data_IF_664257656486
#
_entry.id   IF_664257656486
#
_cell.length_a   1.000
_cell.length_b   1.000
_cell.length_c   1.000
_cell.angle_alpha   90.00
_cell.angle_beta   90.00
_cell.angle_gamma   90.00
#
_symmetry.space_group_name_H-M   'P 1'
#
loop_
_entity.id
_entity.type
_entity.pdbx_description
1 polymer ?
#
# COMPACT_ATOMS: atom_id res chain seq x y z
N UNK A 1 -3.69 37.80 -13.52
CA UNK A 1 -4.09 36.56 -12.65
C UNK A 1 -3.31 35.84 -12.53
N UNK A 2 -2.54 34.91 -11.63
CA UNK A 2 -2.17 33.48 -11.35
C UNK A 2 -2.86 32.59 -12.01
N UNK A 3 -3.17 31.67 -12.60
CA UNK A 3 -4.13 30.42 -12.78
C UNK A 3 -4.04 29.50 -11.55
N UNK A 4 -4.95 29.74 -10.71
CA UNK A 4 -4.71 28.29 -9.84
C UNK A 4 -5.11 27.25 -10.36
N UNK A 5 -3.46 26.87 -10.51
CA UNK A 5 -4.07 25.23 -11.07
C UNK A 5 -4.63 24.45 -10.42
N UNK A 6 -5.93 24.29 -11.18
CA UNK A 6 -7.35 23.34 -10.53
C UNK A 6 -6.08 22.21 -9.75
N UNK A 7 -5.29 21.79 -8.61
CA UNK A 7 -5.05 20.32 -8.73
C UNK A 7 -6.04 19.49 -8.67
N UNK A 8 -6.23 18.61 -9.97
CA UNK A 8 -7.18 17.71 -10.51
C UNK A 8 -6.53 16.90 -9.20
N UNK A 9 -6.77 16.63 -8.24
CA UNK A 9 -6.51 15.44 -7.09
C UNK A 9 -7.54 13.65 -7.83
N UNK A 10 -7.14 13.67 -9.00
CA UNK A 10 -8.08 12.19 -9.86
C UNK A 10 -7.52 11.28 -9.00
N UNK A 11 -6.59 11.11 -8.06
CA UNK A 11 -5.99 9.30 -7.21
C UNK A 11 -6.13 10.33 -5.55
N UNK A 12 -7.12 9.71 -5.00
CA UNK A 12 -7.35 9.88 -3.56
C UNK A 12 -6.95 8.43 -3.18
N UNK A 13 -6.27 8.43 -2.06
CA UNK A 13 -6.56 7.38 -0.74
C UNK A 13 -7.52 6.26 -1.19
N UNK A 14 -8.99 7.13 -0.77
CA UNK A 14 -9.80 6.54 -0.62
C UNK A 14 -9.81 5.68 -2.08
N UNK A 15 -9.76 6.60 -3.67
CA UNK A 15 -9.66 5.61 -4.86
C UNK A 15 -9.03 4.49 -4.57
N UNK A 16 -7.37 4.92 -3.96
CA UNK A 16 -6.54 3.57 -4.31
C UNK A 16 -7.25 2.56 -3.63
N UNK A 17 -7.59 2.45 -2.43
CA UNK A 17 -8.14 1.45 -1.87
C UNK A 17 -9.41 0.85 -2.09
N UNK A 18 -10.45 1.68 -2.78
CA UNK A 18 -11.76 0.72 -3.55
C UNK A 18 -10.94 0.44 -4.54
N UNK A 19 -10.03 0.71 -5.45
CA UNK A 19 -9.52 0.21 -6.62
C UNK A 19 -8.69 -1.44 -6.20
N UNK A 20 -7.90 -1.03 -4.97
CA UNK A 20 -7.03 -2.20 -4.29
C UNK A 20 -8.69 -3.41 -3.78
N UNK A 21 -9.21 -2.99 -3.12
CA UNK A 21 -10.32 -3.84 -2.84
C UNK A 21 -10.82 -4.87 -3.85
N UNK A 22 -11.29 -3.95 -4.95
CA UNK A 22 -12.07 -4.67 -6.38
C UNK A 22 -11.12 -5.42 -6.79
N UNK A 23 -10.05 -5.53 -6.98
CA UNK A 23 -8.69 -5.81 -7.59
C UNK A 23 -9.02 -7.21 -6.64
N UNK A 24 -8.79 -7.08 -5.46
CA UNK A 24 -8.24 -8.45 -4.32
C UNK A 24 -9.50 -9.16 -4.50
N UNK A 25 -10.79 -8.82 -4.84
CA UNK A 25 -12.04 -9.81 -4.96
C UNK A 25 -12.42 -9.84 -6.49
N UNK A 26 -11.71 -10.00 -7.91
CA UNK A 26 -11.77 -10.17 -8.76
C UNK A 26 -11.21 -12.22 -8.89
N UNK A 27 -12.89 -12.80 -9.68
CA UNK A 27 -12.72 -13.70 -9.63
C UNK A 27 -11.38 -14.00 -10.41
N UNK A 28 -11.00 -15.48 -9.88
CA UNK A 28 -9.35 -15.46 -10.37
C UNK A 28 -9.18 -16.30 -11.78
N UNK A 29 -8.59 -16.38 -12.66
CA UNK A 29 -8.62 -16.55 -13.94
C UNK A 29 -8.05 -18.06 -13.84
N UNK A 30 -8.92 -19.31 -14.81
CA UNK A 30 -8.67 -20.46 -14.99
C UNK A 30 -6.95 -20.78 -14.86
N UNK A 31 -7.23 -22.19 -13.96
CA UNK A 31 -5.92 -22.17 -13.81
C UNK A 31 -4.50 -21.74 -12.50
N UNK A 32 -5.65 -20.42 -11.82
CA UNK A 32 -5.06 -19.74 -10.72
C UNK A 32 -5.63 -19.65 -9.35
N UNK A 33 -4.94 -20.21 -8.50
CA UNK A 33 -5.48 -20.14 -7.01
C UNK A 33 -4.94 -18.61 -6.42
N UNK A 34 -6.41 -17.54 -6.08
CA UNK A 34 -5.88 -16.32 -5.73
C UNK A 34 -5.30 -16.34 -4.55
N UNK A 35 -4.45 -15.66 -3.56
CA UNK A 35 -4.02 -15.09 -2.43
C UNK A 35 -5.93 -15.09 -1.75
N UNK A 36 -5.67 -15.28 -0.68
CA UNK A 36 -6.97 -14.96 0.42
C UNK A 36 -7.42 -13.46 0.38
N UNK A 37 -8.69 -13.10 -0.09
CA UNK A 37 -8.77 -11.38 0.12
C UNK A 37 -8.32 -10.94 1.22
N UNK A 38 -7.98 -9.52 1.56
CA UNK A 38 -7.25 -8.76 2.89
C UNK A 38 -8.38 -8.42 3.94
N UNK A 39 -8.66 -9.10 5.00
CA UNK A 39 -9.60 -8.50 5.93
C UNK A 39 -10.01 -6.99 5.53
N UNK A 40 -11.48 -6.91 5.94
CA UNK A 40 -11.50 -5.26 5.53
C UNK A 40 -11.59 -4.54 6.68
N UNK A 41 -11.16 -3.70 6.89
CA UNK A 41 -10.65 -2.83 8.04
C UNK A 41 -11.54 -1.20 7.60
N UNK A 42 -12.20 -0.91 8.68
CA UNK A 42 -13.03 0.86 8.43
C UNK A 42 -12.02 2.01 8.09
N UNK A 43 -10.51 1.48 9.18
CA UNK A 43 -9.90 2.68 9.29
C UNK A 43 -8.83 2.28 8.33
N UNK A 44 -8.93 1.92 7.01
CA UNK A 44 -7.64 2.02 6.08
C UNK A 44 -7.19 3.27 5.61
N UNK A 45 -8.08 4.48 5.27
CA UNK A 45 -7.77 5.97 5.23
C UNK A 45 -6.78 6.14 6.13
N UNK A 46 -6.79 5.99 7.26
CA UNK A 46 -6.14 6.99 8.47
C UNK A 46 -4.78 6.23 8.45
N UNK A 47 -4.59 4.55 8.66
CA UNK A 47 -3.48 4.01 8.51
C UNK A 47 -2.81 3.74 7.36
N UNK A 48 -3.40 4.35 6.24
CA UNK A 48 -2.50 4.58 4.91
C UNK A 48 -1.87 6.10 5.25
N UNK A 49 -2.54 7.10 5.75
CA UNK A 49 -1.50 8.36 5.62
C UNK A 49 -1.05 8.21 6.97
N UNK A 50 -1.09 7.51 7.92
CA UNK A 50 0.02 6.91 8.81
C UNK A 50 1.41 6.61 8.58
N UNK A 51 0.88 5.28 8.13
CA UNK A 51 1.76 4.43 7.37
C UNK A 51 3.00 4.75 6.26
N UNK A 52 2.43 6.49 5.36
CA UNK A 52 3.10 6.77 4.34
C UNK A 52 4.41 7.10 4.77
N UNK A 53 4.70 7.91 6.24
CA UNK A 53 5.62 8.26 6.90
C UNK A 53 7.12 7.38 7.05
N UNK A 54 6.56 6.19 7.76
CA UNK A 54 7.19 5.02 8.03
C UNK A 54 7.96 4.55 6.45
N UNK A 55 6.53 4.34 5.76
CA UNK A 55 7.10 3.52 4.24
C UNK A 55 7.81 4.93 3.70
N UNK A 56 8.00 6.11 3.78
CA UNK A 56 8.75 7.11 2.98
C UNK A 56 10.71 6.46 3.57
N UNK A 57 10.46 6.45 4.55
CA UNK A 57 11.64 6.15 5.45
C UNK A 57 12.50 4.73 5.03
N UNK A 58 11.34 3.90 4.59
CA UNK A 58 11.65 2.50 4.37
C UNK A 58 12.05 2.64 2.74
N UNK A 59 11.88 3.55 1.69
CA UNK A 59 12.03 3.52 0.60
C UNK A 59 13.47 4.39 0.97
N UNK A 60 13.64 5.20 1.24
CA UNK A 60 14.85 6.33 1.35
C UNK A 60 16.20 5.00 2.08
N UNK A 61 15.84 4.23 3.09
CA UNK A 61 16.52 3.24 3.05
C UNK A 61 16.97 1.86 2.15
N UNK A 62 16.15 1.93 1.43
CA UNK A 62 16.21 1.02 0.58
C UNK A 62 17.03 1.24 -0.62
N UNK A 63 17.00 2.53 -0.94
CA UNK A 63 18.01 3.23 -1.67
C UNK A 63 19.32 3.01 -1.78
N UNK A 64 19.96 2.62 -0.39
CA UNK A 64 21.00 2.74 -0.09
C UNK A 64 21.52 1.06 -0.28
N UNK A 65 20.58 0.13 -0.38
CA UNK A 65 20.14 -1.17 -0.67
C UNK A 65 19.99 -2.22 0.14
N UNK A 66 19.75 -3.43 -0.01
CA UNK A 66 20.10 -4.51 1.12
C UNK A 66 20.82 -5.31 0.96
N UNK A 67 21.04 -5.95 2.05
CA UNK A 67 22.53 -7.16 2.03
C UNK A 67 22.05 -8.43 0.95
N UNK A 68 21.12 -8.80 0.84
CA UNK A 68 20.34 -10.01 0.06
C UNK A 68 18.55 -9.32 0.12
N UNK A 69 18.27 -10.08 -0.98
CA UNK A 69 16.50 -10.34 -1.28
C UNK A 69 15.41 -11.13 0.18
N UNK A 70 16.73 -11.67 0.80
CA UNK A 70 15.91 -12.04 1.86
C UNK A 70 15.33 -10.78 3.25
N UNK A 71 16.94 -10.00 3.22
CA UNK A 71 16.64 -9.01 4.09
C UNK A 71 15.71 -7.95 3.73
N UNK A 72 15.57 -7.96 2.37
CA UNK A 72 14.59 -6.36 1.71
C UNK A 72 12.76 -7.64 1.95
N UNK A 73 12.86 -8.71 2.24
CA UNK A 73 12.05 -9.07 2.07
C UNK A 73 11.21 -9.38 3.82
N UNK A 74 12.01 -9.51 4.53
CA UNK A 74 11.75 -9.38 5.80
C UNK A 74 11.63 -7.88 6.26
N UNK A 75 12.38 -7.12 6.05
CA UNK A 75 12.15 -5.57 6.17
C UNK A 75 10.61 -5.48 5.74
N UNK A 76 10.28 -5.66 4.32
CA UNK A 76 9.40 -5.43 3.72
C UNK A 76 7.52 -5.61 4.87
N UNK A 77 8.08 -7.44 4.99
CA UNK A 77 7.26 -7.79 5.93
C UNK A 77 6.99 -7.44 7.45
N UNK A 78 7.92 -6.67 8.16
CA UNK A 78 7.94 -6.00 9.60
C UNK A 78 7.77 -4.88 9.02
N UNK A 79 7.25 -3.95 7.91
CA UNK A 79 6.77 -2.75 7.51
C UNK A 79 5.23 -2.95 7.75
N UNK A 80 4.82 -4.08 6.91
CA UNK A 80 3.13 -3.94 6.75
C UNK A 80 2.69 -4.39 7.92
N UNK A 81 3.55 -5.21 8.98
CA UNK A 81 2.76 -5.41 9.99
C UNK A 81 2.63 -4.28 11.33
N UNK A 82 3.73 -3.51 11.32
CA UNK A 82 3.97 -2.52 12.31
C UNK A 82 3.13 -1.42 11.80
N UNK A 83 3.72 -0.78 10.41
CA UNK A 83 2.73 0.74 9.66
C UNK A 83 1.46 0.18 9.17
N UNK A 84 1.30 -1.10 9.02
CA UNK A 84 0.31 -1.27 8.21
C UNK A 84 -0.91 -2.06 8.32
N UNK A 85 -0.81 -2.15 9.78
CA UNK A 85 -1.87 -3.05 10.57
C UNK A 85 -1.66 -4.48 10.25
N UNK A 86 -0.90 -5.31 9.12
CA UNK A 86 -0.53 -6.09 8.46
C UNK A 86 -1.55 -6.22 7.02
N UNK A 87 -2.47 -5.01 6.67
CA UNK A 87 -3.07 -5.24 5.63
C UNK A 87 -1.87 -4.62 4.99
N UNK A 88 -2.01 -5.54 3.59
CA UNK A 88 -1.22 -5.49 2.47
C UNK A 88 -1.89 -4.01 1.51
N UNK A 89 -2.88 -4.30 1.37
CA UNK A 89 -3.88 -2.63 0.72
C UNK A 89 -3.15 -1.44 1.28
N UNK A 90 -3.10 -1.53 2.50
CA UNK A 90 -2.92 -0.12 3.46
C UNK A 90 -1.08 0.14 3.05
N UNK A 91 -0.74 -0.99 2.69
CA UNK A 91 0.42 -1.08 2.43
C UNK A 91 0.65 -0.43 0.65
N UNK A 92 0.11 -0.90 -0.39
CA UNK A 92 -0.14 -0.42 -1.57
C UNK A 92 -1.12 0.72 -1.43
N UNK A 93 -1.49 1.75 -0.95
CA UNK A 93 -1.91 2.49 -0.83
C UNK A 93 -1.33 3.56 -0.31
N UNK A 94 -0.53 3.67 0.33
CA UNK A 94 0.55 4.29 1.54
C UNK A 94 1.81 5.02 0.04
#
# INVERSE_FOLDING_TARGET
MKEEAENLEFITINSLLTYGEAMARRPPVEGAEPPPPPASSEDRPQRTLEAMVALREFVQGAQAGFANAAAYREARQRLIQQACGGDELVFFAA
#
